data_IF_722156861409
#
_entry.id   IF_722156861409
#
_cell.length_a   1.000
_cell.length_b   1.000
_cell.length_c   1.000
_cell.angle_alpha   90.00
_cell.angle_beta   90.00
_cell.angle_gamma   90.00
#
_symmetry.space_group_name_H-M   'P 1'
#
loop_
_entity.id
_entity.type
_entity.pdbx_description
1 polymer ?
#
# COMPACT_ATOMS: atom_id res chain seq x y z
N UNK A 1 -18.89 -6.97 -7.54
CA UNK A 1 -17.01 -7.13 -7.68
C UNK A 1 -16.31 -8.27 -7.60
N UNK A 2 -15.74 -8.43 -8.06
CA UNK A 2 -14.72 -9.74 -8.35
C UNK A 2 -13.19 -9.26 -7.19
N UNK A 3 -13.13 -10.25 -6.48
CA UNK A 3 -12.07 -9.63 -5.86
C UNK A 3 -11.03 -10.78 -6.32
N UNK A 4 -9.63 -10.40 -7.09
CA UNK A 4 -8.70 -11.16 -7.62
C UNK A 4 -7.47 -10.98 -6.96
N UNK A 5 -6.69 -11.96 -5.42
CA UNK A 5 -5.88 -11.52 -5.37
C UNK A 5 -4.79 -12.10 -5.20
N UNK A 6 -4.19 -11.81 -5.91
CA UNK A 6 -2.66 -12.60 -6.20
C UNK A 6 -1.30 -11.38 -6.36
N UNK A 7 0.07 -12.13 -6.39
CA UNK A 7 1.24 -11.40 -6.74
C UNK A 7 1.24 -9.98 -6.62
N UNK A 8 0.48 -9.62 -5.41
CA UNK A 8 1.06 -8.22 -5.41
C UNK A 8 -0.26 -7.01 -5.82
N UNK A 9 -1.41 -8.32 -6.61
CA UNK A 9 -2.41 -7.47 -7.50
C UNK A 9 -2.01 -7.04 -9.00
N UNK A 10 -0.97 -7.86 -9.60
CA UNK A 10 -0.36 -7.49 -10.46
C UNK A 10 -1.35 -8.80 -11.45
N UNK A 11 -2.07 -10.26 -11.13
CA UNK A 11 -2.69 -10.60 -11.62
C UNK A 11 -4.36 -10.49 -12.35
N UNK A 12 -4.73 -9.44 -11.27
CA UNK A 12 -5.87 -8.44 -11.39
C UNK A 12 -5.87 -7.58 -12.70
N UNK A 13 -4.60 -6.94 -12.69
CA UNK A 13 -4.14 -5.83 -13.50
C UNK A 13 -4.23 -6.66 -15.01
N UNK A 14 -3.82 -7.35 -15.09
CA UNK A 14 -3.19 -8.05 -16.44
C UNK A 14 -4.73 -8.45 -16.78
N UNK A 15 -5.64 -8.83 -16.59
CA UNK A 15 -7.12 -9.25 -16.62
C UNK A 15 -7.47 -8.35 -17.59
N UNK A 16 -7.41 -7.06 -16.40
CA UNK A 16 -7.95 -5.65 -16.60
C UNK A 16 -7.37 -4.97 -18.16
N UNK A 17 -6.06 -5.27 -18.27
CA UNK A 17 -5.12 -5.00 -19.59
C UNK A 17 -5.80 -5.64 -20.79
N UNK A 18 -6.33 -6.64 -20.63
CA UNK A 18 -6.72 -7.18 -21.95
C UNK A 18 -8.05 -7.35 -21.65
N UNK A 19 -8.68 -6.65 -21.11
CA UNK A 19 -10.28 -6.86 -20.84
C UNK A 19 -10.96 -5.68 -22.44
N UNK A 20 -11.95 -6.24 -22.42
CA UNK A 20 -12.78 -5.08 -23.65
C UNK A 20 -13.36 -3.68 -23.25
N UNK A 21 -12.91 -2.77 -23.83
CA UNK A 21 -12.77 -1.64 -23.55
C UNK A 21 -14.04 -0.32 -23.84
N UNK A 22 -15.28 -1.25 -23.20
CA UNK A 22 -16.00 -0.87 -23.42
C UNK A 22 -16.75 -0.13 -22.22
N UNK A 23 -16.33 0.26 -20.97
CA UNK A 23 -16.66 1.08 -19.96
C UNK A 23 -17.28 -0.12 -18.42
N UNK A 24 -17.46 -1.61 -19.12
CA UNK A 24 -18.27 -2.13 -18.13
C UNK A 24 -17.29 -3.52 -17.35
N UNK A 25 -15.98 -3.04 -17.41
CA UNK A 25 -14.68 -3.58 -16.62
C UNK A 25 -13.75 -2.47 -16.43
N UNK A 26 -13.79 -2.41 -15.23
CA UNK A 26 -13.14 -1.44 -14.16
C UNK A 26 -12.02 -2.19 -13.15
N UNK A 27 -11.06 -1.25 -12.89
CA UNK A 27 -10.36 -2.08 -11.52
C UNK A 27 -10.29 -0.75 -10.40
N UNK A 28 -10.10 -0.76 -9.37
CA UNK A 28 -10.18 -0.54 -7.97
C UNK A 28 -8.55 -1.39 -8.01
N UNK A 29 -7.83 -0.18 -7.94
CA UNK A 29 -6.23 -0.81 -7.46
C UNK A 29 -5.20 -0.23 -6.00
N UNK A 30 -4.36 -0.40 -5.46
CA UNK A 30 -3.63 -0.16 -4.95
C UNK A 30 -2.76 0.60 -5.45
N UNK A 31 -1.84 1.41 -5.31
CA UNK A 31 -0.53 2.10 -6.44
C UNK A 31 -0.10 0.62 -6.50
N UNK A 32 0.51 -0.01 -5.64
CA UNK A 32 1.95 -0.73 -5.56
C UNK A 32 2.06 -1.34 -6.97
N UNK A 33 0.96 -2.85 -7.78
CA UNK A 33 1.19 -3.28 -9.01
C UNK A 33 1.44 -1.78 -9.92
N UNK A 34 1.04 -0.69 -10.28
CA UNK A 34 1.73 -0.06 -11.03
C UNK A 34 3.22 1.50 -10.64
N UNK A 35 3.04 1.30 -9.42
CA UNK A 35 4.29 1.77 -9.78
C UNK A 35 5.75 1.11 -8.70
N UNK A 36 5.69 0.15 -8.16
CA UNK A 36 6.46 -0.87 -7.28
C UNK A 36 6.81 -1.94 -8.19
N UNK A 37 5.66 -2.48 -8.53
CA UNK A 37 5.63 -3.63 -9.21
C UNK A 37 6.58 -3.43 -10.69
N UNK A 38 6.82 -2.40 -11.35
CA UNK A 38 7.21 -2.37 -12.71
C UNK A 38 8.46 -2.15 -12.58
N UNK A 39 8.97 -2.07 -11.33
CA UNK A 39 10.64 -2.27 -10.73
C UNK A 39 11.18 -3.34 -10.41
N UNK A 40 10.16 -4.27 -9.91
CA UNK A 40 10.83 -5.38 -8.50
C UNK A 40 10.36 -6.67 -9.67
N UNK A 41 9.57 -6.55 -10.45
CA UNK A 41 9.16 -7.97 -11.58
C UNK A 41 10.04 -7.46 -12.78
N UNK A 42 10.80 -8.34 -12.99
CA UNK A 42 11.90 -8.89 -14.02
C UNK A 42 10.77 -8.86 -15.40
N UNK A 43 9.60 -9.38 -16.06
CA UNK A 43 8.53 -9.56 -16.83
C UNK A 43 7.17 -9.49 -16.16
N UNK A 44 6.87 -8.32 -16.11
CA UNK A 44 5.46 -7.60 -15.91
C UNK A 44 4.55 -8.22 -16.82
N UNK A 45 3.53 -8.40 -16.49
CA UNK A 45 2.53 -9.28 -17.98
C UNK A 45 1.72 -7.50 -18.73
N UNK A 46 2.23 -6.49 -18.15
CA UNK A 46 1.29 -5.10 -18.49
C UNK A 46 2.01 -4.08 -18.47
N UNK A 47 2.00 -3.20 -19.33
CA UNK A 47 2.29 -2.00 -19.54
C UNK A 47 2.17 -1.02 -18.57
N UNK A 48 2.22 -0.57 -17.34
CA UNK A 48 1.29 0.61 -15.84
C UNK A 48 0.97 1.96 -17.13
N UNK A 49 1.67 1.95 -17.65
CA UNK A 49 0.96 3.76 -18.27
C UNK A 49 0.32 3.63 -19.36
N UNK A 50 0.91 2.31 -20.35
CA UNK A 50 0.12 2.11 -21.38
C UNK A 50 -1.18 1.40 -21.73
N UNK A 51 -1.27 0.27 -20.91
CA UNK A 51 -2.30 -0.30 -21.12
C UNK A 51 -3.61 -0.24 -20.12
N UNK A 52 -3.41 0.76 -19.22
CA UNK A 52 -4.75 1.23 -18.88
C UNK A 52 -5.04 3.01 -19.17
N UNK A 53 -6.44 3.06 -19.14
CA UNK A 53 -7.26 3.92 -19.26
C UNK A 53 -7.18 4.84 -17.59
N UNK A 54 -6.40 5.99 -16.83
CA UNK A 54 -6.64 6.50 -16.02
C UNK A 54 -8.32 7.01 -15.80
N UNK A 55 -8.85 6.77 -14.56
CA UNK A 55 -9.98 7.33 -14.23
C UNK A 55 -10.25 8.36 -13.32
N UNK A 56 -9.73 7.65 -11.62
CA UNK A 56 -9.29 8.85 -10.58
C UNK A 56 -8.71 8.03 -9.50
N UNK A 57 -7.57 9.19 -8.72
CA UNK A 57 -7.31 8.76 -7.84
C UNK A 57 -8.12 9.11 -6.72
N UNK A 58 -8.51 7.49 -6.06
CA UNK A 58 -10.01 8.10 -5.28
C UNK A 58 -9.15 8.43 -3.66
N UNK A 59 -8.34 8.02 -3.18
CA UNK A 59 -7.85 8.10 -1.94
C UNK A 59 -6.72 7.57 -1.35
N UNK A 60 -5.80 8.63 -1.07
CA UNK A 60 -4.61 8.07 -0.29
C UNK A 60 -4.66 7.91 1.43
N UNK A 61 -4.20 6.53 1.55
CA UNK A 61 -4.31 5.68 2.93
C UNK A 61 -3.28 5.44 3.43
N UNK A 62 -2.68 5.74 4.47
CA UNK A 62 -1.31 5.60 5.39
C UNK A 62 -1.06 3.90 5.81
N UNK A 63 0.16 4.09 5.99
CA UNK A 63 0.35 2.54 6.48
C UNK A 63 1.04 2.88 7.86
N UNK A 64 0.57 1.63 8.42
CA UNK A 64 1.55 1.52 10.46
C UNK A 64 1.93 0.42 10.26
N UNK A 65 3.29 0.35 10.67
CA UNK A 65 3.89 -0.81 11.46
C UNK A 65 2.85 -1.38 12.66
N UNK A 66 2.44 -2.64 12.34
CA UNK A 66 1.46 -3.32 13.45
C UNK A 66 2.26 -4.53 13.99
N UNK A 67 1.89 -4.90 15.14
CA UNK A 67 2.77 -6.03 16.02
C UNK A 67 1.26 -6.63 16.44
N UNK A 68 1.34 -7.56 17.01
CA UNK A 68 0.39 -8.58 17.81
C UNK A 68 0.48 -7.92 19.17
N UNK A 69 -1.04 -7.70 19.54
CA UNK A 69 -1.26 -7.34 20.61
C UNK A 69 -0.44 -7.73 22.08
N UNK A 70 -0.30 -8.70 22.13
CA UNK A 70 0.35 -9.37 23.19
C UNK A 70 1.75 -9.35 23.20
N UNK A 71 2.59 -8.95 22.19
CA UNK A 71 3.70 -9.36 22.19
C UNK A 71 5.04 -7.97 23.39
N UNK A 72 6.26 -8.11 23.82
CA UNK A 72 6.41 -8.19 24.91
C UNK A 72 7.42 -6.77 23.68
N UNK A 73 7.23 -6.49 22.67
CA UNK A 73 7.91 -4.98 21.84
C UNK A 73 6.92 -3.93 22.44
N UNK A 74 6.87 -3.04 22.33
CA UNK A 74 6.33 -1.79 23.30
C UNK A 74 6.58 0.09 22.25
N UNK A 75 7.70 -0.45 21.26
CA UNK A 75 8.32 0.94 20.80
C UNK A 75 8.69 0.16 19.32
N UNK A 76 8.82 1.29 18.60
CA UNK A 76 9.65 0.67 17.38
C UNK A 76 11.33 0.62 18.03
N UNK A 77 11.58 1.47 18.71
CA UNK A 77 13.06 1.08 18.98
C UNK A 77 13.13 -0.30 19.69
N UNK A 78 12.54 -0.74 20.82
CA UNK A 78 12.49 -2.29 21.21
C UNK A 78 12.48 -2.61 19.98
N UNK A 79 11.76 -3.24 19.07
CA UNK A 79 11.86 -3.66 17.65
C UNK A 79 13.27 -3.89 16.76
N UNK A 80 13.61 -2.96 17.19
CA UNK A 80 15.01 -2.64 16.47
C UNK A 80 16.17 -2.85 17.45
N UNK A 81 15.67 -2.85 18.40
CA UNK A 81 17.04 -3.71 19.81
C UNK A 81 16.68 -5.25 19.48
N UNK A 82 15.52 -5.30 19.32
CA UNK A 82 15.27 -6.94 19.51
C UNK A 82 15.87 -7.39 18.03
N UNK A 83 15.63 -6.82 16.68
CA UNK A 83 16.22 -7.50 15.47
C UNK A 83 17.61 -7.47 15.25
N UNK A 84 18.20 -6.22 16.39
CA UNK A 84 19.81 -6.50 16.43
C UNK A 84 20.39 -7.35 17.06
N UNK A 85 19.40 -7.94 18.41
CA UNK A 85 19.93 -9.12 19.09
C UNK A 85 20.10 -10.29 18.94
N UNK A 86 18.70 -10.70 18.02
CA UNK A 86 18.23 -12.00 17.41
C UNK A 86 18.01 -11.67 15.83
N UNK A 87 19.12 -11.67 15.18
CA UNK A 87 19.40 -11.08 13.60
C UNK A 87 18.76 -12.63 12.64
N UNK A 88 17.79 -12.58 11.76
CA UNK A 88 17.48 -13.24 11.09
C UNK A 88 16.27 -13.83 12.38
N UNK A 89 15.67 -14.03 12.63
CA UNK A 89 15.02 -14.09 13.66
C UNK A 89 13.05 -13.48 13.81
N UNK A 90 13.50 -12.11 13.71
CA UNK A 90 12.40 -10.67 13.47
C UNK A 90 11.74 -11.45 12.26
N UNK A 91 10.48 -11.32 11.90
CA UNK A 91 10.02 -11.48 10.79
C UNK A 91 9.35 -9.88 10.22
N UNK A 92 9.19 -9.72 9.27
CA UNK A 92 7.95 -9.17 8.52
C UNK A 92 7.00 -9.68 7.44
N UNK A 93 6.01 -9.58 7.71
CA UNK A 93 4.94 -10.18 6.57
C UNK A 93 4.71 -8.78 5.51
N UNK A 94 4.04 -9.42 4.55
CA UNK A 94 4.05 -8.63 3.21
C UNK A 94 2.82 -8.64 2.77
N UNK A 95 1.89 -7.91 1.85
CA UNK A 95 0.58 -9.09 0.71
C UNK A 95 0.97 -9.27 -0.01
N UNK A 96 2.48 -9.81 -0.22
CA UNK A 96 2.95 -10.24 -1.68
C UNK A 96 4.72 -9.60 -1.78
N UNK A 97 5.06 -10.83 -2.88
CA UNK A 97 6.81 -9.85 -3.28
C UNK A 97 6.11 -8.48 -4.00
N UNK A 98 6.82 -7.59 -4.47
CA UNK A 98 7.14 -6.27 -4.82
C UNK A 98 6.03 -5.24 -4.25
N UNK A 99 4.99 -5.64 -3.30
CA UNK A 99 4.02 -5.20 -2.82
C UNK A 99 4.51 -4.01 -1.71
N UNK A 100 3.83 -2.52 -1.61
CA UNK A 100 4.52 -1.32 -0.97
C UNK A 100 5.29 -1.95 0.83
N UNK A 101 4.36 -2.92 1.32
CA UNK A 101 4.52 -3.44 2.64
C UNK A 101 6.01 -4.26 2.44
N UNK A 102 5.63 -4.86 1.37
CA UNK A 102 7.12 -5.50 0.86
C UNK A 102 8.56 -4.41 0.83
N UNK A 103 8.64 -3.61 0.04
CA UNK A 103 9.62 -2.35 -0.11
C UNK A 103 9.37 -1.62 1.32
N UNK A 104 8.39 -1.41 2.30
CA UNK A 104 8.39 -0.86 3.23
C UNK A 104 9.09 -1.97 4.18
N UNK A 105 9.11 -3.11 4.44
CA UNK A 105 10.34 -3.41 5.44
C UNK A 105 11.57 -3.56 4.80
N UNK A 106 12.00 -3.61 3.84
CA UNK A 106 12.91 -3.69 3.23
C UNK A 106 13.97 -2.14 3.53
N UNK A 107 13.11 -1.34 3.22
CA UNK A 107 13.78 0.13 3.39
C UNK A 107 14.14 0.30 4.82
N UNK A 108 13.24 -0.15 5.93
CA UNK A 108 13.29 -0.23 7.23
C UNK A 108 14.65 -0.76 7.73
N UNK A 109 14.78 -2.59 6.82
CA UNK A 109 16.17 -3.50 7.58
C UNK A 109 17.10 -2.40 7.13
N UNK A 110 17.21 -1.53 5.95
CA UNK A 110 18.13 -1.11 5.31
C UNK A 110 17.96 0.39 6.69
N UNK A 111 17.38 1.03 7.08
CA UNK A 111 17.83 2.35 7.54
C UNK A 111 17.67 1.77 9.05
N UNK A 112 17.79 1.42 9.57
CA UNK A 112 17.88 0.17 10.91
C UNK A 112 19.25 -0.45 10.92
N UNK A 113 20.00 -1.25 9.94
CA UNK A 113 20.88 -1.72 9.62
C UNK A 113 20.61 -3.10 10.25
N UNK A 114 19.31 -3.56 10.43
CA UNK A 114 18.57 -5.24 10.97
C UNK A 114 18.70 -6.10 10.00
N UNK A 115 18.69 -7.42 10.21
CA UNK A 115 18.42 -8.31 9.69
C UNK A 115 17.12 -9.18 10.11
N UNK A 116 16.24 -8.90 9.25
CA UNK A 116 14.55 -9.15 9.03
C UNK A 116 14.10 -10.10 8.07
N UNK A 117 13.75 -11.40 8.07
CA UNK A 117 13.24 -12.27 7.52
C UNK A 117 11.89 -11.64 6.76
N UNK A 118 11.76 -11.42 5.41
CA UNK A 118 10.43 -11.25 4.85
C UNK A 118 9.97 -12.67 4.65
N UNK A 119 8.28 -12.39 4.78
CA UNK A 119 7.10 -13.11 4.73
C UNK A 119 6.52 -12.96 3.73
N UNK A 120 6.46 -13.48 2.40
CA UNK A 120 4.87 -12.88 1.20
C UNK A 120 3.68 -13.99 1.70
N UNK A 121 2.53 -13.04 2.00
CA UNK A 121 1.45 -13.72 1.96
C UNK A 121 0.28 -13.56 0.57
N UNK A 122 -0.73 -13.82 0.49
CA UNK A 122 -1.32 -13.64 -0.64
C UNK A 122 -2.65 -12.17 -0.23
N UNK A 123 -2.03 -10.98 -0.35
CA UNK A 123 -2.74 -10.12 0.20
C UNK A 123 -2.30 -9.62 1.87
N UNK A 124 -3.30 -8.31 2.11
CA UNK A 124 -2.83 -7.98 3.45
C UNK A 124 -4.09 -8.30 4.31
N UNK A 125 -5.24 -9.09 3.96
CA UNK A 125 -5.96 -9.70 5.38
C UNK A 125 -5.32 -10.66 5.66
N UNK A 126 -4.69 -11.94 4.92
CA UNK A 126 -4.08 -13.11 5.61
C UNK A 126 -2.50 -12.88 6.07
N UNK A 127 -2.03 -11.21 5.55
CA UNK A 127 -0.72 -10.90 6.53
C UNK A 127 -1.30 -10.68 7.63
N UNK A 128 -2.46 -9.45 7.94
CA UNK A 128 -2.88 -8.70 9.57
C UNK A 128 -3.25 -9.93 9.96
N UNK A 129 -4.07 -11.28 9.81
CA UNK A 129 -3.75 -12.31 10.52
C UNK A 129 -2.75 -12.98 11.23
N UNK A 130 -2.03 -13.47 10.32
CA UNK A 130 -0.40 -14.04 10.63
C UNK A 130 -0.10 -13.14 11.82
N UNK A 131 0.47 -11.58 11.89
CA UNK A 131 0.41 -10.90 12.77
C UNK A 131 -0.31 -10.87 13.82
N UNK A 132 -1.78 -10.71 13.74
CA UNK A 132 -2.84 -11.13 14.61
C UNK A 132 -2.44 -12.89 15.67
N UNK A 133 -1.96 -13.40 14.97
CA UNK A 133 -1.72 -15.47 14.99
C UNK A 133 -0.01 -15.72 15.63
N UNK A 134 0.68 -14.37 15.74
CA UNK A 134 1.72 -14.20 16.20
C UNK A 134 2.96 -15.39 15.22
N UNK A 135 2.37 -15.26 13.76
CA UNK A 135 3.10 -16.36 12.86
C UNK A 135 4.50 -15.26 12.42
N UNK A 136 3.72 -14.08 12.29
CA UNK A 136 5.42 -12.75 11.99
C UNK A 136 5.01 -11.71 13.07
N UNK A 137 6.36 -11.21 13.05
CA UNK A 137 6.42 -10.80 14.44
C UNK A 137 5.78 -9.25 14.01
N UNK A 138 5.82 -8.75 12.75
CA UNK A 138 5.00 -7.34 12.40
C UNK A 138 4.85 -6.98 10.84
N UNK A 139 4.39 -6.31 10.20
CA UNK A 139 3.73 -6.11 9.17
C UNK A 139 3.85 -4.35 9.10
N UNK A 140 4.09 -4.02 7.76
CA UNK A 140 3.31 -2.62 7.42
C UNK A 140 1.98 -2.83 6.68
N UNK A 141 1.03 -2.32 6.84
CA UNK A 141 -0.28 -2.23 6.68
C UNK A 141 -1.30 -1.70 6.52
N UNK A 142 -1.71 -1.37 5.76
CA UNK A 142 -2.83 -0.03 5.66
C UNK A 142 -3.91 0.27 6.73
N UNK A 143 -3.98 1.54 6.97
CA UNK A 143 -4.87 1.58 8.24
C UNK A 143 -6.29 1.42 8.02
N UNK A 144 -6.86 1.59 7.00
CA UNK A 144 -8.18 1.15 6.86
C UNK A 144 -8.35 -1.02 6.95
N UNK A 145 -7.44 -1.36 6.54
CA UNK A 145 -7.93 -2.99 6.43
C UNK A 145 -7.31 -3.14 7.81
N UNK A 146 -6.18 -2.47 8.76
CA UNK A 146 -5.63 -3.14 10.28
C UNK A 146 -6.92 -2.63 10.94
N UNK A 147 -7.32 -1.67 11.08
CA UNK A 147 -8.60 -0.72 11.79
C UNK A 147 -9.08 -2.06 12.53
N UNK A 148 -9.61 -2.69 12.00
CA UNK A 148 -10.99 -3.64 12.64
C UNK A 148 -9.93 -4.48 13.57
N UNK A 149 -8.85 -5.02 13.62
CA UNK A 149 -8.00 -6.47 14.40
C UNK A 149 -7.38 -4.85 15.01
N UNK A 150 -7.16 -3.62 15.09
CA UNK A 150 -6.39 -3.01 16.33
C UNK A 150 -7.94 -2.79 17.26
N UNK A 151 -9.05 -2.46 16.64
CA UNK A 151 -10.26 -1.97 17.57
C UNK A 151 -10.30 -3.21 18.47
N UNK A 152 -10.24 -4.24 17.69
CA UNK A 152 -10.61 -5.80 18.33
C UNK A 152 -9.40 -6.12 19.17
N UNK A 153 -8.46 -5.38 19.32
CA UNK A 153 -7.40 -5.52 20.45
C UNK A 153 -6.61 -6.63 19.97
N UNK A 154 -6.61 -7.07 18.61
CA UNK A 154 -5.28 -8.22 18.15
C UNK A 154 -4.60 -8.08 17.61
N UNK A 155 -3.82 -6.68 17.09
CA UNK A 155 -2.81 -5.95 17.02
C UNK A 155 -2.91 -4.46 17.12
N UNK A 156 -1.51 -4.13 17.38
CA UNK A 156 -1.60 -2.58 17.88
C UNK A 156 -0.69 -1.94 16.61
N UNK A 157 -1.03 -0.71 16.68
CA UNK A 157 0.11 0.20 15.86
C UNK A 157 1.74 0.18 16.63
N UNK A 158 2.57 0.47 16.16
CA UNK A 158 4.13 1.64 16.44
C UNK A 158 3.91 2.68 16.30
N UNK A 159 3.97 2.76 15.06
CA UNK A 159 4.22 3.66 13.94
C UNK A 159 3.41 4.23 12.72
N UNK A 160 2.98 5.05 12.03
CA UNK A 160 2.54 5.18 11.04
C UNK A 160 4.19 5.49 9.94
N UNK A 161 3.38 5.61 8.64
CA UNK A 161 4.27 5.33 7.35
C UNK A 161 4.22 6.81 6.80
N UNK A 162 3.48 7.78 7.15
CA UNK A 162 3.12 9.04 6.71
C UNK A 162 3.79 10.45 7.56
N UNK A 163 4.16 11.58 6.43
CA UNK A 163 4.49 12.63 6.96
C UNK A 163 4.33 12.65 8.30
N UNK A 164 2.69 12.88 8.51
CA UNK A 164 1.99 13.77 9.44
C UNK A 164 1.36 12.09 10.11
N UNK A 165 0.90 12.24 11.20
CA UNK A 165 0.26 11.25 11.95
C UNK A 165 -1.45 11.03 11.62
N UNK A 166 -1.54 9.98 11.85
CA UNK A 166 -3.35 9.49 11.37
C UNK A 166 -4.21 10.34 11.71
N UNK A 167 -5.02 10.50 11.58
CA UNK A 167 -6.25 11.19 12.28
C UNK A 167 -7.20 10.61 12.90
N UNK A 168 -6.84 9.25 12.40
CA UNK A 168 -7.83 7.87 13.12
C UNK A 168 -7.14 7.01 14.02
N UNK A 169 -5.72 7.61 14.04
CA UNK A 169 -4.84 6.63 14.83
C UNK A 169 -3.58 8.16 15.65
N UNK A 170 -4.28 9.38 16.45
CA UNK A 170 -3.53 10.56 16.48
C UNK A 170 -1.94 10.36 17.30
N UNK A 171 -2.65 9.58 18.53
CA UNK A 171 -1.55 8.77 19.60
C UNK A 171 -0.49 8.36 18.95
N UNK A 172 -0.42 7.49 18.01
CA UNK A 172 0.75 6.41 17.13
C UNK A 172 1.22 7.76 16.83
N UNK A 173 3.05 7.50 16.83
CA UNK A 173 4.31 8.60 16.18
C UNK A 173 4.50 7.86 14.92
N UNK A 174 4.77 9.10 14.33
CA UNK A 174 4.94 8.92 12.60
C UNK A 174 6.29 7.89 12.72
N UNK A 175 6.99 7.21 11.81
CA UNK A 175 8.10 6.43 11.65
C UNK A 175 9.45 7.53 12.12
N UNK A 176 9.05 8.79 11.96
CA UNK A 176 10.01 9.63 11.85
C UNK A 176 10.15 10.14 13.58
N UNK A 177 8.98 10.25 14.03
CA UNK A 177 9.03 10.43 15.72
C UNK A 177 9.63 9.80 16.31
N UNK A 178 9.36 8.72 15.98
CA UNK A 178 10.37 7.61 16.64
C UNK A 178 11.45 7.24 16.26
N UNK A 179 12.47 8.13 16.07
CA UNK A 179 13.84 8.14 16.02
C UNK A 179 14.09 7.32 14.44
N UNK A 180 13.52 7.24 13.58
CA UNK A 180 13.75 6.88 12.11
C UNK A 180 13.50 7.10 10.81
N UNK A 181 13.87 8.29 10.34
CA UNK A 181 13.35 9.17 9.30
C UNK A 181 14.15 8.87 8.13
N UNK A 182 12.57 9.01 7.47
CA UNK A 182 12.56 8.43 5.91
C UNK A 182 13.67 9.48 5.23
N UNK A 183 14.13 8.95 4.06
CA UNK A 183 14.91 9.74 2.84
C UNK A 183 13.79 10.93 2.45
N UNK A 184 14.15 12.04 2.76
CA UNK A 184 13.75 13.28 2.16
C UNK A 184 12.85 13.00 1.27
N UNK A 185 11.56 13.41 1.26
CA UNK A 185 10.18 13.66 0.40
C UNK A 185 9.89 11.79 0.05
N UNK A 186 10.52 10.97 1.12
CA UNK A 186 10.15 9.83 0.78
C UNK A 186 8.71 9.32 1.68
N UNK A 187 7.34 8.87 0.90
CA UNK A 187 6.69 8.41 1.92
C UNK A 187 5.92 7.40 1.42
N UNK A 188 5.67 6.02 2.53
CA UNK A 188 4.86 5.45 2.44
C UNK A 188 3.42 4.92 2.33
N UNK A 189 3.42 6.01 1.66
CA UNK A 189 1.54 5.96 1.84
C UNK A 189 1.17 5.26 0.17
N UNK A 190 -0.28 4.59 0.13
CA UNK A 190 -0.81 4.21 -1.02
C UNK A 190 -1.51 5.33 -1.08
N UNK A 191 -1.93 5.10 -2.89
CA UNK A 191 -2.98 5.57 -3.02
C UNK A 191 -3.86 4.50 -3.87
N UNK A 192 -5.45 4.53 -3.91
CA UNK A 192 -6.23 3.54 -4.51
C UNK A 192 -7.01 4.33 -5.41
N UNK A 193 -6.75 3.56 -6.91
CA UNK A 193 -7.33 4.85 -7.51
C UNK A 193 -8.12 3.51 -8.98
N UNK A 194 -8.84 4.23 -9.43
CA UNK A 194 -9.62 3.44 -10.54
C UNK A 194 -9.04 3.48 -11.80
N UNK A 195 -9.46 2.44 -12.21
CA UNK A 195 -8.22 2.42 -14.04
C UNK A 195 -9.69 1.61 -14.67
N UNK A 196 -9.52 1.74 -15.70
CA UNK A 196 -9.96 1.06 -17.66
C UNK A 196 -8.93 0.51 -18.36
N UNK A 197 -9.49 -0.42 -19.08
CA UNK A 197 -8.77 -1.07 -20.83
C UNK A 197 -8.10 0.35 -21.19
N UNK A 198 -6.85 0.61 -21.79
CA UNK A 198 -6.04 1.39 -22.15
C UNK A 198 -7.32 2.72 -23.68
N UNK A 199 -8.01 1.59 -24.12
CA UNK A 199 -8.59 2.16 -25.46
C UNK A 199 -10.34 2.39 -24.76
N UNK A 200 -10.72 2.53 -23.71
CA UNK A 200 -11.96 2.82 -23.23
C UNK A 200 -12.12 4.33 -23.91
N UNK A 201 -13.29 4.46 -24.28
CA UNK A 201 -13.36 5.80 -24.92
C UNK A 201 -13.91 7.03 -24.15
N UNK A 202 -12.66 8.12 -24.77
CA UNK A 202 -12.70 9.56 -23.81
C UNK A 202 -14.24 9.59 -23.16
N UNK A 203 -15.27 9.57 -23.68
CA UNK A 203 -16.57 10.08 -23.16
C UNK A 203 -17.19 9.03 -21.75
N UNK A 204 -16.90 7.72 -22.06
CA UNK A 204 -16.94 7.26 -21.01
C UNK A 204 -16.28 7.11 -19.59
N UNK A 205 -14.51 7.60 -20.06
CA UNK A 205 -13.56 7.99 -19.17
C UNK A 205 -14.63 9.59 -18.08
N UNK A 206 -14.46 10.34 -19.12
CA UNK A 206 -15.00 11.42 -18.49
C UNK A 206 -16.51 11.37 -17.31
N UNK A 207 -17.82 10.24 -18.00
CA UNK A 207 -18.89 9.99 -17.14
C UNK A 207 -18.29 8.95 -15.91
N UNK A 208 -17.14 8.23 -15.82
CA UNK A 208 -16.66 7.67 -15.14
C UNK A 208 -16.62 8.28 -14.06
N UNK A 209 -15.36 9.09 -14.46
CA UNK A 209 -15.06 10.04 -13.59
C UNK A 209 -16.14 11.05 -13.17
N UNK A 210 -16.71 12.01 -13.65
CA UNK A 210 -17.60 12.96 -12.95
C UNK A 210 -18.80 11.89 -12.21
N UNK A 211 -19.31 10.72 -11.66
CA UNK A 211 -19.73 10.19 -11.07
C UNK A 211 -19.13 9.76 -9.78
N UNK A 212 -17.67 9.18 -10.15
CA UNK A 212 -17.09 9.00 -8.77
C UNK A 212 -16.55 10.14 -7.91
N UNK A 213 -16.42 11.10 -8.56
CA UNK A 213 -16.07 12.39 -7.71
C UNK A 213 -16.52 12.82 -7.53
N UNK A 214 -18.48 12.98 -7.68
CA UNK A 214 -19.74 13.32 -7.30
C UNK A 214 -20.36 12.51 -6.10
N UNK A 215 -19.86 10.81 -6.17
CA UNK A 215 -20.27 9.92 -5.01
C UNK A 215 -19.14 10.20 -4.07
N UNK A 216 -17.67 10.36 -4.32
CA UNK A 216 -16.89 10.57 -3.65
C UNK A 216 -16.86 12.09 -2.61
N UNK A 217 -17.63 12.86 -3.38
CA UNK A 217 -17.76 14.00 -2.75
C UNK A 217 -18.58 14.06 -1.56
N UNK A 218 -19.64 13.13 -1.50
CA UNK A 218 -21.13 12.90 -0.35
C UNK A 218 -20.27 13.12 0.51
N UNK A 219 -21.05 13.52 1.50
CA UNK A 219 -20.56 13.50 3.46
C UNK A 219 -20.58 12.24 3.73
N UNK A 220 -21.70 11.55 3.54
CA UNK A 220 -21.94 10.23 3.79
C UNK A 220 -20.77 9.66 3.90
N UNK A 221 -20.05 9.47 2.57
CA UNK A 221 -19.20 8.89 2.01
C UNK A 221 -17.69 9.01 2.34
N UNK A 222 -17.55 10.67 2.73
CA UNK A 222 -16.11 10.84 3.12
C UNK A 222 -15.64 10.92 4.65
N UNK A 223 -17.21 10.80 5.27
CA UNK A 223 -17.27 10.40 6.66
C UNK A 223 -16.50 9.19 7.14
N UNK A 224 -17.26 8.07 6.10
CA UNK A 224 -17.48 6.41 6.28
C UNK A 224 -15.46 6.31 5.88
N UNK A 225 -15.10 7.19 4.93
CA UNK A 225 -13.41 7.29 4.54
C UNK A 225 -12.62 7.55 5.73
N UNK A 226 -13.24 8.87 6.07
CA UNK A 226 -12.22 9.50 7.46
C UNK A 226 -12.12 7.98 8.61
N UNK A 227 -13.20 7.55 9.15
CA UNK A 227 -12.99 6.67 10.27
C UNK A 227 -12.66 5.09 9.58
N UNK A 228 -12.55 5.22 8.58
CA UNK A 228 -11.58 3.61 8.10
C UNK A 228 -10.11 4.74 8.00
N UNK A 229 -9.51 5.75 8.19
CA UNK A 229 -8.03 6.45 7.67
C UNK A 229 -7.66 6.29 6.65
N UNK A 230 -9.08 6.52 5.85
CA UNK A 230 -8.29 7.55 4.05
C UNK A 230 -8.55 8.54 4.11
N UNK A 231 -7.92 9.06 3.24
CA UNK A 231 -7.57 10.58 2.66
C UNK A 231 -8.42 10.66 1.35
N UNK A 232 -9.83 11.40 1.26
CA UNK A 232 -10.44 11.43 0.12
C UNK A 232 -9.54 12.45 -1.30
N UNK A 233 -9.34 11.80 -2.20
CA UNK A 233 -8.77 12.68 -3.14
C UNK A 233 -9.11 13.07 -4.60
N UNK A 234 -9.76 12.19 -5.32
CA UNK A 234 -11.31 12.77 -6.29
C UNK A 234 -10.08 13.68 -7.22
N UNK A 235 -9.39 12.75 -7.92
CA UNK A 235 -8.72 13.15 -8.97
C UNK A 235 -9.39 13.38 -10.51
N UNK A 236 -8.76 14.09 -11.53
CA UNK A 236 -9.47 14.10 -12.87
C UNK A 236 -8.59 13.15 -13.42
N UNK A 237 -8.68 12.33 -14.55
CA UNK A 237 -7.81 11.16 -15.39
C UNK A 237 -6.54 10.93 -15.11
N UNK A 238 -6.24 12.66 -15.80
CA UNK A 238 -4.93 13.69 -16.06
C UNK A 238 -3.73 13.43 -15.24
N UNK A 239 -4.67 14.08 -13.55
CA UNK A 239 -3.95 13.80 -12.20
C UNK A 239 -3.22 13.08 -11.88
N UNK A 240 -4.07 11.94 -12.08
CA UNK A 240 -3.90 10.34 -11.66
C UNK A 240 -3.10 9.64 -12.69
N UNK A 241 -2.86 10.03 -14.08
CA UNK A 241 -2.06 9.28 -14.97
C UNK A 241 -0.70 9.85 -14.81
N UNK A 242 -1.01 11.44 -14.30
CA UNK A 242 0.69 11.72 -13.78
C UNK A 242 0.92 11.32 -12.45
N UNK A 243 0.26 10.97 -12.14
CA UNK A 243 0.76 10.69 -10.37
C UNK A 243 1.58 9.20 -10.92
N UNK A 244 0.51 8.59 -11.69
CA UNK A 244 1.27 6.88 -11.78
C UNK A 244 2.55 7.00 -12.12
N UNK A 245 2.75 8.27 -13.27
CA UNK A 245 4.60 8.02 -13.85
C UNK A 245 5.55 8.76 -13.45
N UNK A 246 4.60 9.84 -12.60
CA UNK A 246 6.02 10.32 -11.20
C UNK A 246 5.98 9.13 -10.31
N UNK A 247 5.40 8.14 -9.55
CA UNK A 247 5.62 7.33 -8.71
C UNK A 247 6.49 6.15 -9.45
N UNK A 248 6.41 5.86 -10.67
CA UNK A 248 7.07 4.65 -11.20
C UNK A 248 8.39 5.43 -11.48
N UNK A 249 8.70 6.81 -11.48
CA UNK A 249 10.41 7.09 -11.24
C UNK A 249 10.85 7.48 -9.95
N UNK A 250 9.93 7.24 -9.09
CA UNK A 250 10.37 7.72 -7.79
C UNK A 250 10.23 5.87 -7.01
N UNK A 251 9.58 5.53 -7.12
CA UNK A 251 9.76 3.96 -6.54
C UNK A 251 10.91 3.32 -7.28
N UNK A 252 11.21 3.33 -8.52
CA UNK A 252 12.26 2.70 -8.44
C UNK A 252 13.55 2.72 -8.48
N UNK A 253 13.91 4.24 -7.95
CA UNK A 253 14.96 4.70 -7.03
C UNK A 253 14.81 4.04 -5.81
N UNK A 254 14.30 3.84 -5.14
CA UNK A 254 14.05 3.16 -4.08
C UNK A 254 13.97 1.80 -4.09
N UNK A 255 13.14 0.81 -4.74
CA UNK A 255 13.33 -0.23 -5.38
C UNK A 255 15.13 -0.35 -5.63
N UNK A 256 15.58 -0.16 -6.72
CA UNK A 256 17.57 -0.14 -7.06
C UNK A 256 17.94 -0.07 -5.63
N UNK A 257 17.67 0.90 -4.80
CA UNK A 257 18.61 1.07 -3.27
C UNK A 257 18.25 0.16 -2.17
N UNK A 258 16.79 -0.42 -2.60
CA UNK A 258 16.68 -1.31 -1.39
C UNK A 258 17.03 -3.04 -2.33
N UNK A 259 17.54 -3.12 -3.20
CA UNK A 259 17.94 -4.61 -3.64
C UNK A 259 16.46 -5.28 -3.56
N UNK A 260 14.97 -4.65 -3.89
CA UNK A 260 14.30 -5.77 -4.17
C UNK A 260 13.78 -6.17 -5.46
N UNK A 261 13.69 -7.52 -5.45
CA UNK A 261 12.92 -8.23 -6.15
C UNK A 261 11.61 -9.11 -6.00
N UNK A 262 11.18 -9.07 -6.62
CA UNK A 262 9.87 -10.08 -6.91
C UNK A 262 9.71 -11.38 -7.54
N UNK A 263 10.85 -12.07 -8.45
CA UNK A 263 11.01 -12.78 -8.82
C UNK A 263 12.25 -13.04 -8.81
#
# INVERSE_FOLDING_TARGET
IDNRGAAAGTFAANIVAKATPDGYTLMMVPSGPFTISVSTYANLPYDAVRDFAALSLLAWVTNALVINQNSPVQSLQDLIRLAKEKPGQVTNGSSGNGSLHHLAGEVFKRLTGTNIIHVPFKGGGPMIVAVAGNEVTFAFASVPSAMPMIQAKRIRPLVVTSLKRSITLPEVPTIAEAGVPLPAGLEMREWYGMLAPARTPQAIVDKLNAEMVKIFKRPDVQARLGEMGAEFAGSSPRELAAQIASDVKTWAAVVKEAGVRAD
#
